data_IF_825496029489
#
_entry.id   IF_825496029489
#
_cell.length_a   1.000
_cell.length_b   1.000
_cell.length_c   1.000
_cell.angle_alpha   90.00
_cell.angle_beta   90.00
_cell.angle_gamma   90.00
#
_symmetry.space_group_name_H-M   'P 1'
#
loop_
_entity.id
_entity.type
_entity.pdbx_description
1 polymer ?
#
# COMPACT_ATOMS: atom_id res chain seq x y z
N UNK A 1 -8.51 -20.86 7.98
CA UNK A 1 -8.01 -19.74 9.18
C UNK A 1 -7.48 -19.24 7.59
N UNK A 2 -7.49 -17.90 6.88
CA UNK A 2 -6.53 -17.22 6.51
C UNK A 2 -6.05 -16.16 7.69
N UNK A 3 -4.63 -16.54 7.95
CA UNK A 3 -3.98 -15.83 9.30
C UNK A 3 -3.41 -15.00 8.60
N UNK A 4 -3.99 -13.64 8.78
CA UNK A 4 -3.88 -12.30 8.53
C UNK A 4 -2.19 -12.07 9.02
N UNK A 5 -1.63 -12.64 7.61
CA UNK A 5 0.04 -12.89 7.83
C UNK A 5 1.05 -11.59 8.63
N UNK A 6 0.62 -10.20 7.39
CA UNK A 6 1.19 -9.08 7.69
C UNK A 6 0.24 -8.24 9.01
N UNK A 7 -0.86 -8.74 9.39
CA UNK A 7 -1.07 -8.25 10.75
C UNK A 7 -0.15 -8.83 12.17
N UNK A 8 -0.29 -10.11 11.59
CA UNK A 8 0.39 -11.14 12.74
C UNK A 8 1.90 -10.57 12.79
N UNK A 9 2.36 -10.22 11.71
CA UNK A 9 4.01 -9.33 11.57
C UNK A 9 4.28 -8.17 12.50
N UNK A 10 3.27 -7.25 12.13
CA UNK A 10 3.01 -6.30 12.80
C UNK A 10 3.25 -6.44 14.01
N UNK A 11 2.42 -7.18 14.66
CA UNK A 11 1.85 -7.40 15.99
C UNK A 11 3.29 -7.98 17.01
N UNK A 12 3.87 -8.67 16.36
CA UNK A 12 5.12 -9.06 16.70
C UNK A 12 6.53 -7.86 16.87
N UNK A 13 5.87 -6.97 15.86
CA UNK A 13 6.96 -5.82 15.50
C UNK A 13 6.76 -4.88 16.46
N UNK A 14 5.05 -4.49 16.97
CA UNK A 14 5.02 -3.76 17.94
C UNK A 14 5.56 -3.97 18.96
N UNK A 15 5.32 -5.65 19.37
CA UNK A 15 6.02 -6.01 21.27
C UNK A 15 7.39 -5.81 21.05
N UNK A 16 8.57 -6.34 19.65
CA UNK A 16 9.95 -6.38 19.92
C UNK A 16 10.56 -4.60 19.90
N UNK A 17 9.05 -3.62 20.03
CA UNK A 17 9.18 -2.13 20.09
C UNK A 17 9.06 -2.09 21.33
N UNK A 18 8.05 -2.16 21.62
CA UNK A 18 7.86 -2.37 23.39
C UNK A 18 8.98 -2.54 24.19
N UNK A 19 9.59 -3.53 23.93
CA UNK A 19 10.67 -4.02 24.77
C UNK A 19 11.99 -3.01 24.45
N UNK A 20 12.15 -3.19 23.04
CA UNK A 20 13.38 -1.63 22.90
C UNK A 20 13.45 -0.34 23.72
N UNK A 21 11.91 -0.03 23.62
CA UNK A 21 12.02 1.29 24.38
C UNK A 21 11.86 0.89 26.05
N UNK A 22 11.75 -0.13 26.40
CA UNK A 22 11.54 -0.67 28.08
C UNK A 22 13.32 -0.49 28.20
N UNK A 23 14.01 -1.24 26.87
CA UNK A 23 15.90 -0.98 27.56
C UNK A 23 16.31 0.29 27.81
N UNK A 24 15.13 0.99 26.77
CA UNK A 24 15.72 2.84 27.34
C UNK A 24 15.59 2.99 28.70
N UNK A 25 15.25 2.41 29.56
CA UNK A 25 15.06 2.79 31.18
C UNK A 25 16.52 2.76 31.31
N UNK A 26 16.85 1.56 30.81
CA UNK A 26 18.59 1.72 31.30
C UNK A 26 19.28 2.91 31.12
N UNK A 27 18.87 3.64 30.00
CA UNK A 27 19.57 5.44 30.00
C UNK A 27 19.85 6.07 31.45
N UNK A 28 18.67 5.98 31.95
CA UNK A 28 18.62 6.56 33.30
C UNK A 28 19.38 6.15 34.19
N UNK A 29 19.97 4.99 34.34
CA UNK A 29 20.96 4.39 35.17
C UNK A 29 22.25 5.11 35.26
N UNK A 30 22.62 5.97 36.11
CA UNK A 30 24.27 6.94 35.78
C UNK A 30 25.28 6.05 35.23
N UNK A 31 25.63 4.92 35.82
CA UNK A 31 26.74 4.24 35.47
C UNK A 31 26.56 3.72 33.53
N UNK A 32 25.36 3.67 33.40
CA UNK A 32 25.02 3.35 31.86
C UNK A 32 24.96 4.38 31.03
N UNK A 33 23.97 5.62 31.33
CA UNK A 33 23.82 6.72 30.58
C UNK A 33 25.06 7.72 30.83
N UNK A 34 25.73 7.77 31.17
CA UNK A 34 26.82 8.88 31.36
C UNK A 34 27.89 7.78 30.66
N UNK A 35 27.85 6.51 29.93
CA UNK A 35 29.04 5.74 29.27
C UNK A 35 28.52 5.73 27.94
N UNK A 36 29.81 6.07 27.45
CA UNK A 36 29.64 6.48 26.02
C UNK A 36 29.33 5.16 25.12
N UNK A 37 30.24 4.21 25.69
CA UNK A 37 30.12 2.88 25.53
C UNK A 37 28.80 1.65 25.25
N UNK A 38 28.41 1.65 26.74
CA UNK A 38 26.97 1.03 27.37
C UNK A 38 25.80 1.94 26.11
N UNK A 39 25.75 3.19 26.09
CA UNK A 39 24.84 4.07 25.15
C UNK A 39 24.79 3.77 24.01
N UNK A 40 26.07 3.22 22.95
CA UNK A 40 26.44 2.78 21.96
C UNK A 40 25.47 1.87 21.86
N UNK A 41 25.83 0.26 22.66
CA UNK A 41 25.32 -0.61 22.79
C UNK A 41 23.88 -0.56 22.83
N UNK A 42 23.14 -0.35 23.61
CA UNK A 42 21.58 0.31 23.17
C UNK A 42 20.98 0.77 22.47
N UNK A 43 21.75 1.64 21.18
CA UNK A 43 21.53 2.51 19.88
C UNK A 43 21.94 1.41 19.30
N UNK A 44 23.19 0.56 18.84
CA UNK A 44 23.01 -0.53 18.06
C UNK A 44 21.91 -1.51 17.89
N UNK A 45 21.36 -2.10 19.20
CA UNK A 45 19.98 -2.98 19.65
C UNK A 45 19.15 -2.18 19.26
N UNK A 46 18.49 -1.21 18.85
CA UNK A 46 17.87 -0.12 18.35
C UNK A 46 17.54 -0.06 16.93
N UNK A 47 18.57 -0.93 15.86
CA UNK A 47 18.91 -0.94 14.65
C UNK A 47 18.27 -2.01 14.26
N UNK A 48 17.88 -3.08 14.98
CA UNK A 48 17.67 -4.39 14.72
C UNK A 48 16.29 -4.31 14.19
N UNK A 49 15.32 -3.35 15.05
CA UNK A 49 14.01 -3.38 14.56
C UNK A 49 13.98 -2.84 12.84
N UNK A 50 14.88 -2.38 12.67
CA UNK A 50 14.56 -1.37 11.00
C UNK A 50 14.52 -2.51 10.01
N UNK A 51 15.69 -3.40 9.81
CA UNK A 51 15.37 -4.43 8.66
C UNK A 51 13.88 -5.39 9.32
N UNK A 52 13.16 -5.76 9.74
CA UNK A 52 11.97 -6.07 10.36
C UNK A 52 10.95 -5.05 10.09
N UNK A 53 10.95 -4.17 10.09
CA UNK A 53 9.59 -3.29 9.69
C UNK A 53 9.88 -2.70 8.08
N UNK A 54 10.81 -3.13 7.56
CA UNK A 54 11.00 -2.97 5.88
C UNK A 54 10.45 -4.33 5.41
N UNK A 55 10.80 -5.44 6.38
CA UNK A 55 10.38 -6.56 5.41
C UNK A 55 9.10 -7.07 6.00
N UNK A 56 8.28 -6.42 6.91
CA UNK A 56 6.56 -6.09 7.09
C UNK A 56 6.11 -5.79 5.84
N UNK A 57 6.76 -4.10 5.61
CA UNK A 57 6.07 -3.30 4.34
C UNK A 57 6.59 -3.86 3.30
N UNK A 58 7.19 -4.72 2.80
CA UNK A 58 7.41 -5.71 1.83
C UNK A 58 6.48 -7.02 1.90
N UNK A 59 6.35 -7.81 3.40
CA UNK A 59 5.18 -8.46 2.94
C UNK A 59 3.41 -7.82 2.57
N UNK A 60 3.53 -6.40 3.02
CA UNK A 60 2.29 -6.15 2.46
C UNK A 60 2.36 -6.07 1.03
N UNK A 61 3.62 -5.50 0.36
CA UNK A 61 3.35 -5.49 -1.44
C UNK A 61 3.41 -6.83 -1.69
N UNK A 62 4.22 -7.52 -1.40
CA UNK A 62 4.38 -9.04 -1.48
C UNK A 62 4.32 -10.52 -0.93
N UNK A 63 2.84 -10.75 -0.32
CA UNK A 63 2.55 -11.87 0.24
C UNK A 63 4.11 -13.10 0.09
N UNK A 64 4.28 -13.38 1.72
CA UNK A 64 5.26 -14.35 1.51
C UNK A 64 6.69 -14.09 1.29
N UNK A 65 7.20 -12.73 1.31
CA UNK A 65 8.18 -12.05 1.16
C UNK A 65 9.26 -12.55 2.49
N UNK A 66 9.05 -11.74 3.73
CA UNK A 66 9.05 -12.18 4.96
C UNK A 66 9.54 -13.61 5.01
N UNK A 67 10.39 -14.54 4.43
CA UNK A 67 11.01 -15.42 4.92
C UNK A 67 11.80 -15.80 6.24
N UNK A 68 11.92 -16.67 6.73
CA UNK A 68 12.90 -17.14 7.87
C UNK A 68 14.53 -16.82 7.31
N UNK A 69 14.70 -17.17 5.86
CA UNK A 69 16.09 -16.82 5.16
C UNK A 69 16.01 -15.01 5.23
N UNK A 70 15.23 -14.56 4.62
CA UNK A 70 15.55 -13.59 4.59
C UNK A 70 15.69 -12.37 5.61
N UNK A 71 14.75 -12.71 6.84
CA UNK A 71 15.04 -11.80 8.19
C UNK A 71 16.44 -11.78 8.32
N UNK A 72 17.00 -13.66 8.52
CA UNK A 72 18.48 -13.70 9.20
C UNK A 72 19.53 -13.12 7.80
N UNK A 73 19.11 -12.46 6.80
CA UNK A 73 20.13 -12.31 5.68
C UNK A 73 20.01 -10.75 6.50
N UNK A 74 19.03 -9.98 6.54
CA UNK A 74 18.99 -8.64 6.96
C UNK A 74 19.82 -8.49 8.74
N UNK A 75 19.36 -9.37 9.45
CA UNK A 75 19.90 -9.39 10.87
C UNK A 75 21.09 -9.48 11.05
N UNK A 76 21.29 -10.67 10.61
CA UNK A 76 22.25 -11.14 11.07
C UNK A 76 23.79 -10.07 10.84
N UNK A 77 24.47 -9.22 9.66
CA UNK A 77 25.04 -7.98 9.96
C UNK A 77 24.91 -6.87 10.96
N UNK A 78 23.79 -6.93 11.41
CA UNK A 78 23.81 -5.65 12.90
C UNK A 78 24.00 -6.65 13.79
N UNK A 79 22.99 -8.14 14.11
CA UNK A 79 23.76 -8.65 15.03
C UNK A 79 25.58 -8.66 14.96
N UNK A 80 25.76 -9.29 14.33
CA UNK A 80 27.74 -9.29 14.15
C UNK A 80 28.42 -7.81 14.14
N UNK A 81 27.73 -7.00 13.53
CA UNK A 81 28.12 -5.25 14.20
C UNK A 81 28.33 -5.78 15.67
N UNK A 82 26.92 -5.20 15.81
CA UNK A 82 26.96 -4.97 17.83
C UNK A 82 27.89 -6.23 18.26
N UNK A 83 28.02 -7.41 18.37
CA UNK A 83 28.59 -8.31 18.50
C UNK A 83 30.13 -7.78 18.62
N UNK A 84 30.70 -7.72 17.17
CA UNK A 84 31.99 -6.97 17.43
C UNK A 84 32.09 -5.54 18.04
N UNK A 85 31.54 -4.73 18.11
CA UNK A 85 31.69 -3.84 18.63
C UNK A 85 31.41 -4.13 20.43
N UNK A 86 31.27 -4.46 20.78
CA UNK A 86 31.09 -5.15 22.28
C UNK A 86 32.39 -5.77 22.36
N UNK A 87 32.77 -6.31 22.00
CA UNK A 87 34.15 -6.97 21.92
C UNK A 87 35.98 -6.03 21.69
N UNK A 88 35.11 -4.83 20.94
CA UNK A 88 36.38 -4.29 20.20
C UNK A 88 36.08 -2.97 20.97
N UNK A 89 35.00 -2.54 21.60
CA UNK A 89 34.33 -0.67 21.47
C UNK A 89 34.95 0.38 20.69
N UNK A 90 35.24 -0.50 19.54
CA UNK A 90 35.68 0.37 18.10
C UNK A 90 34.47 1.44 17.67
N UNK A 91 34.44 2.76 17.49
CA UNK A 91 33.48 3.36 17.45
C UNK A 91 33.26 3.56 15.45
N UNK A 92 34.22 3.01 14.86
CA UNK A 92 33.81 2.59 13.39
C UNK A 92 33.47 1.35 13.09
N UNK A 93 32.99 0.60 14.19
CA UNK A 93 32.21 -0.68 13.81
C UNK A 93 30.82 0.03 13.90
N UNK A 94 30.22 0.62 14.96
CA UNK A 94 28.91 1.31 15.33
C UNK A 94 29.02 1.73 13.90
N UNK A 95 29.86 3.16 13.63
CA UNK A 95 29.43 3.60 12.51
C UNK A 95 29.08 2.38 11.02
N UNK A 96 29.84 1.85 11.18
CA UNK A 96 29.49 0.79 9.93
C UNK A 96 28.40 0.15 9.68
N UNK A 97 27.39 -0.07 11.14
CA UNK A 97 25.99 -0.32 11.20
C UNK A 97 25.13 0.64 11.27
N UNK A 98 25.83 1.92 11.08
CA UNK A 98 24.61 3.57 10.88
C UNK A 98 24.97 3.06 9.42
N UNK A 99 25.65 3.29 8.74
CA UNK A 99 25.82 3.27 7.52
C UNK A 99 25.06 2.25 6.66
N UNK A 100 25.09 0.76 6.96
CA UNK A 100 24.47 -0.32 6.80
C UNK A 100 23.03 -0.24 6.72
N UNK A 101 22.46 0.20 7.75
CA UNK A 101 20.99 0.40 8.17
C UNK A 101 20.92 1.62 7.13
N UNK A 102 21.29 2.49 6.84
CA UNK A 102 21.21 3.46 6.20
C UNK A 102 20.87 3.21 4.55
N UNK A 103 21.62 2.20 3.99
CA UNK A 103 21.82 2.18 2.77
C UNK A 103 21.32 0.78 2.76
N UNK A 104 20.68 -0.24 3.61
CA UNK A 104 19.09 -0.84 3.48
C UNK A 104 17.52 -0.56 3.22
N UNK A 105 17.53 1.03 3.89
CA UNK A 105 16.32 1.57 4.47
C UNK A 105 16.56 2.62 2.74
N UNK A 106 16.80 2.80 2.09
CA UNK A 106 17.57 3.84 1.16
C UNK A 106 17.07 2.60 -0.11
N UNK A 107 18.04 1.19 0.30
CA UNK A 107 17.21 0.39 -1.23
C UNK A 107 15.62 -0.46 -1.28
N UNK A 108 15.31 -0.37 0.27
CA UNK A 108 13.71 -0.81 0.69
C UNK A 108 12.98 0.05 -0.19
N UNK A 109 13.02 1.75 0.52
CA UNK A 109 12.17 2.43 0.02
C UNK A 109 12.10 2.89 -1.56
N UNK A 110 13.37 2.60 -2.29
CA UNK A 110 13.44 2.37 -3.64
C UNK A 110 12.59 1.39 -3.93
N UNK A 111 12.41 0.67 -3.72
CA UNK A 111 12.02 -0.63 -4.37
C UNK A 111 10.59 -0.72 -3.52
N UNK A 112 10.08 -0.30 -2.82
CA UNK A 112 8.59 -0.35 -2.20
C UNK A 112 8.03 0.64 -3.22
N UNK A 113 8.37 2.15 -3.61
CA UNK A 113 8.40 3.04 -4.73
C UNK A 113 7.60 2.64 -5.92
N UNK A 114 8.90 1.72 -6.46
CA UNK A 114 8.71 0.65 -7.55
C UNK A 114 7.49 -0.04 -7.53
N UNK A 115 7.52 -0.82 -6.21
CA UNK A 115 6.22 -1.67 -6.20
C UNK A 115 5.12 -1.47 -6.01
N UNK A 116 4.85 -0.58 -5.14
CA UNK A 116 3.27 0.26 -5.03
C UNK A 116 2.67 0.74 -6.55
N UNK A 117 3.78 1.33 -7.21
CA UNK A 117 3.25 1.59 -8.59
C UNK A 117 2.64 0.43 -9.54
N UNK A 118 3.04 -0.60 -9.21
CA UNK A 118 3.11 -2.28 -9.94
C UNK A 118 2.22 -2.40 -9.32
N UNK A 119 1.96 -2.67 -8.27
CA UNK A 119 0.97 -3.09 -7.56
C UNK A 119 -0.82 -2.27 -7.68
N UNK A 120 -0.74 -0.88 -7.68
CA UNK A 120 -1.93 0.11 -8.14
C UNK A 120 -1.72 -0.61 -9.33
N UNK A 121 -1.05 -0.47 -10.17
CA UNK A 121 -1.68 -0.30 -11.77
C UNK A 121 -1.92 -1.60 -12.18
N UNK A 122 -1.59 -3.01 -11.19
CA UNK A 122 -2.84 -4.55 -11.74
C UNK A 122 -3.62 -4.38 -10.60
N UNK A 123 -4.05 -3.96 -9.74
CA UNK A 123 -5.27 -3.49 -8.80
C UNK A 123 -6.18 -2.85 -10.15
N UNK A 124 -5.87 -1.59 -10.88
CA UNK A 124 -6.87 -1.41 -11.62
C UNK A 124 -7.30 -2.11 -13.11
N UNK A 125 -5.58 -3.04 -13.23
CA UNK A 125 -6.48 -3.59 -14.59
C UNK A 125 -6.72 -4.92 -14.43
N UNK A 126 -7.19 -5.27 -12.67
CA UNK A 126 -7.82 -6.55 -12.54
C UNK A 126 -9.36 -6.26 -12.12
N UNK A 127 -9.40 -4.98 -11.00
CA UNK A 127 -10.63 -4.88 -10.05
C UNK A 127 -11.46 -3.48 -10.83
N UNK A 128 -12.17 -3.71 -10.18
CA UNK A 128 -13.25 -2.80 -10.77
C UNK A 128 -13.79 -1.41 -9.90
N UNK A 129 -12.94 -1.68 -8.50
CA UNK A 129 -13.36 -0.85 -7.41
C UNK A 129 -11.39 -1.02 -7.09
N UNK A 130 -11.18 0.04 -6.21
CA UNK A 130 -9.60 0.56 -5.55
C UNK A 130 -9.69 0.61 -4.43
N UNK A 131 -11.28 1.02 -3.59
CA UNK A 131 -11.31 1.02 -2.08
C UNK A 131 -10.24 0.51 -1.48
N UNK A 132 -9.62 0.43 -0.92
CA UNK A 132 -9.23 -0.78 0.77
C UNK A 132 -8.73 -1.79 0.30
N UNK A 133 -8.29 -2.03 -1.05
CA UNK A 133 -7.07 -2.55 -1.94
C UNK A 133 -5.90 -2.37 -2.60
N UNK A 134 -5.92 -0.71 -2.32
CA UNK A 134 -4.95 0.18 -3.28
C UNK A 134 -3.73 0.19 -1.76
N UNK A 135 -2.51 0.61 -2.12
CA UNK A 135 -1.36 0.38 -1.18
C UNK A 135 -1.07 2.26 -1.39
N UNK A 136 -1.63 3.09 -1.78
CA UNK A 136 -1.16 4.49 -1.85
C UNK A 136 -0.79 5.19 -0.72
N UNK A 137 -1.56 4.69 0.28
CA UNK A 137 -0.72 5.01 1.48
C UNK A 137 0.24 4.95 1.92
N UNK A 138 0.24 4.29 1.54
CA UNK A 138 2.82 3.74 1.75
C UNK A 138 3.05 4.78 0.90
N UNK A 139 2.96 5.23 -0.15
CA UNK A 139 3.34 6.30 -0.55
C UNK A 139 3.67 7.47 0.20
N UNK A 140 2.03 7.90 0.42
CA UNK A 140 1.57 8.93 1.09
C UNK A 140 2.83 8.79 2.24
N UNK A 141 2.52 7.39 2.86
CA UNK A 141 3.72 7.65 4.17
C UNK A 141 5.31 7.92 3.75
N UNK A 142 5.79 7.87 2.42
CA UNK A 142 7.06 7.88 2.82
C UNK A 142 7.87 9.22 2.87
N UNK A 143 7.15 10.80 3.02
CA UNK A 143 7.74 11.36 3.58
C UNK A 143 7.88 11.62 5.09
N UNK A 144 6.78 11.05 5.57
CA UNK A 144 6.92 10.67 7.19
C UNK A 144 8.24 9.46 7.78
N UNK A 145 8.40 8.44 7.20
CA UNK A 145 9.35 7.66 6.50
C UNK A 145 10.81 8.36 6.57
N UNK A 146 10.67 9.33 5.63
CA UNK A 146 12.41 9.98 5.28
C UNK A 146 12.49 11.34 6.26
N UNK A 147 11.19 11.85 7.01
CA UNK A 147 11.34 12.50 8.57
C UNK A 147 11.80 11.77 9.81
N UNK A 148 11.60 10.26 9.87
CA UNK A 148 12.18 9.42 10.97
C UNK A 148 13.48 9.48 10.54
N UNK A 149 13.80 8.29 9.15
CA UNK A 149 15.21 8.27 9.26
C UNK A 149 16.06 9.34 9.24
N UNK A 150 15.73 11.04 8.36
CA UNK A 150 16.44 11.77 8.95
C UNK A 150 16.98 12.30 10.13
N UNK A 151 15.59 12.10 11.60
CA UNK A 151 15.86 12.57 12.59
C UNK A 151 16.52 11.54 13.21
N UNK A 152 16.49 10.07 12.69
CA UNK A 152 17.05 8.87 13.05
C UNK A 152 18.84 9.42 13.01
N UNK A 153 19.05 9.41 12.05
CA UNK A 153 20.40 9.76 11.44
C UNK A 153 20.73 10.95 12.09
N UNK A 154 20.10 11.69 12.30
CA UNK A 154 20.50 12.64 13.72
C UNK A 154 21.11 12.65 14.71
N UNK A 155 20.17 11.20 15.29
CA UNK A 155 20.08 10.78 17.13
C UNK A 155 21.39 10.08 17.29
N UNK A 156 21.98 8.99 15.80
CA UNK A 156 22.93 8.19 15.83
C UNK A 156 24.29 9.33 15.66
N UNK A 157 23.82 10.32 15.54
CA UNK A 157 25.21 11.24 15.12
C UNK A 157 25.75 12.32 16.07
N UNK A 158 24.40 12.46 16.65
CA UNK A 158 24.50 13.87 17.95
C UNK A 158 23.79 13.30 19.31
N UNK A 159 24.04 13.40 20.27
CA UNK A 159 23.58 12.96 21.32
C UNK A 159 22.72 14.64 21.69
N UNK A 160 21.38 14.26 21.28
CA UNK A 160 20.18 15.78 21.44
C UNK A 160 19.00 15.10 22.22
N UNK A 161 18.86 15.69 23.22
CA UNK A 161 17.18 15.47 23.80
C UNK A 161 16.13 15.88 22.86
N UNK A 162 16.27 17.14 22.18
CA UNK A 162 15.14 17.41 21.21
C UNK A 162 15.45 16.63 19.66
N UNK A 163 16.75 15.95 19.67
CA UNK A 163 16.62 14.97 18.40
C UNK A 163 15.44 13.65 18.55
N UNK A 164 16.33 13.29 20.01
CA UNK A 164 15.22 11.88 20.09
C UNK A 164 13.80 12.39 20.25
N UNK A 165 13.30 14.11 20.89
CA UNK A 165 12.06 14.14 21.33
C UNK A 165 11.31 13.58 19.39
N UNK A 166 12.33 14.51 18.68
CA UNK A 166 11.44 14.47 17.58
C UNK A 166 11.31 12.90 16.11
N UNK A 167 12.69 12.22 16.93
CA UNK A 167 12.45 10.88 15.81
C UNK A 167 11.33 10.48 16.83
N UNK A 168 11.06 10.14 18.10
CA UNK A 168 10.16 9.59 18.98
C UNK A 168 8.60 9.94 18.23
N UNK A 169 8.55 11.29 18.20
CA UNK A 169 7.27 11.67 18.13
C UNK A 169 7.02 11.26 16.12
N UNK A 170 8.06 11.38 15.09
CA UNK A 170 7.51 10.92 13.90
C UNK A 170 7.64 9.94 13.91
N UNK A 171 8.57 8.92 14.40
CA UNK A 171 8.24 7.26 14.57
C UNK A 171 6.63 6.72 15.01
N UNK A 172 6.10 7.81 15.96
CA UNK A 172 4.90 7.52 16.92
C UNK A 172 3.80 7.64 15.68
N UNK A 173 4.00 8.35 14.81
CA UNK A 173 3.31 9.24 13.83
C UNK A 173 3.47 7.95 13.18
N UNK A 174 4.47 7.75 12.54
CA UNK A 174 4.87 6.89 11.18
C UNK A 174 3.38 5.25 11.48
N UNK A 175 4.03 5.07 12.80
CA UNK A 175 3.22 3.53 13.11
C UNK A 175 1.92 3.57 13.43
N UNK A 176 1.44 4.96 13.51
CA UNK A 176 -0.28 4.84 14.07
C UNK A 176 -0.54 5.07 12.78
N UNK A 177 0.38 5.57 11.76
CA UNK A 177 -0.91 5.87 10.38
C UNK A 177 -0.75 4.32 9.41
N UNK A 178 0.87 3.62 10.01
CA UNK A 178 1.02 1.95 9.24
C UNK A 178 0.12 1.35 9.92
N UNK A 179 -0.72 1.40 11.05
CA UNK A 179 -1.54 0.36 11.79
C UNK A 179 -2.82 0.78 11.40
N UNK A 180 -3.47 2.24 11.37
CA UNK A 180 -4.48 2.42 11.07
C UNK A 180 -5.01 2.02 9.40
N UNK A 181 -4.14 1.77 8.45
CA UNK A 181 -4.49 1.82 7.12
C UNK A 181 -3.69 0.29 7.00
N UNK A 182 -3.40 -0.55 7.94
CA UNK A 182 -3.34 -2.09 7.63
C UNK A 182 -4.44 -2.73 8.54
N UNK A 183 -5.05 -2.24 9.40
CA UNK A 183 -6.42 -2.65 10.11
C UNK A 183 -7.56 -2.47 8.91
N UNK A 184 -7.53 -1.28 8.20
CA UNK A 184 -8.32 -1.29 7.03
C UNK A 184 -8.00 -1.93 5.66
N UNK A 185 -7.11 -2.27 5.20
CA UNK A 185 -6.78 -2.55 4.19
C UNK A 185 -7.63 -4.06 4.05
N UNK A 186 -8.30 -4.68 2.92
CA UNK A 186 -8.92 -5.70 2.33
C UNK A 186 -7.74 -6.64 1.69
N UNK A 187 -6.99 -7.40 2.36
CA UNK A 187 -5.91 -8.15 2.22
C UNK A 187 -6.73 -9.37 0.50
N UNK A 188 -6.29 -9.03 -0.62
CA UNK A 188 -6.70 -9.73 -2.01
C UNK A 188 -5.50 -10.74 -1.84
N UNK A 189 -5.77 -12.46 -1.61
CA UNK A 189 -4.55 -13.63 -1.90
C UNK A 189 -4.23 -13.39 -3.05
N UNK A 190 -4.65 -13.14 -4.13
CA UNK A 190 -4.22 -13.62 -5.16
C UNK A 190 -2.94 -11.94 -5.84
N UNK A 191 -2.86 -11.14 -5.19
CA UNK A 191 -1.69 -10.92 -5.50
C UNK A 191 -0.59 -11.33 -6.02
N UNK A 192 -0.15 -12.82 -5.31
CA UNK A 192 0.62 -13.95 -6.14
C UNK A 192 0.67 -14.22 -7.30
N UNK A 193 -0.69 -13.61 -7.90
CA UNK A 193 -0.43 -14.17 -9.44
C UNK A 193 0.39 -13.14 -10.40
N UNK A 194 0.49 -11.50 -9.98
CA UNK A 194 1.48 -10.39 -10.17
C UNK A 194 2.61 -10.98 -10.91
N UNK A 195 3.55 -12.15 -10.30
CA UNK A 195 4.79 -12.93 -10.99
C UNK A 195 4.25 -13.77 -11.99
N UNK A 196 3.33 -14.57 -12.17
CA UNK A 196 3.04 -15.50 -13.27
C UNK A 196 2.46 -14.81 -14.09
N UNK A 197 2.13 -13.50 -14.53
CA UNK A 197 1.34 -12.84 -15.60
C UNK A 197 2.61 -12.32 -16.41
N UNK A 198 3.92 -12.50 -16.17
CA UNK A 198 5.49 -11.73 -16.66
C UNK A 198 6.13 -13.11 -17.68
N UNK A 199 5.51 -14.06 -17.25
CA UNK A 199 6.01 -15.24 -18.09
C UNK A 199 4.99 -15.91 -19.27
N UNK A 200 4.05 -15.26 -19.21
CA UNK A 200 2.78 -16.10 -19.78
C UNK A 200 3.16 -14.93 -21.59
N UNK A 201 3.72 -15.43 -22.28
CA UNK A 201 3.60 -15.16 -23.91
C UNK A 201 2.29 -15.69 -24.59
N UNK A 202 1.13 -14.51 -24.21
CA UNK A 202 0.08 -14.64 -24.61
C UNK A 202 0.13 -14.41 -26.49
N UNK A 203 -0.08 -15.43 -27.04
CA UNK A 203 -0.15 -15.45 -28.78
C UNK A 203 -1.63 -14.97 -28.54
N UNK A 204 -1.37 -14.31 -29.54
CA UNK A 204 -2.20 -12.98 -30.15
C UNK A 204 -3.11 -13.58 -30.98
N UNK A 205 -4.63 -14.15 -30.64
CA UNK A 205 -5.53 -14.31 -31.14
C UNK A 205 -6.24 -12.99 -31.73
N UNK A 206 -6.22 -12.32 -32.41
CA UNK A 206 -6.83 -11.06 -33.01
C UNK A 206 -8.61 -11.69 -33.51
N UNK A 207 -9.26 -11.36 -32.31
CA UNK A 207 -10.74 -11.20 -32.85
C UNK A 207 -11.22 -9.99 -32.31
N UNK A 208 -12.27 -9.52 -33.25
CA UNK A 208 -13.01 -8.29 -32.68
C UNK A 208 -14.05 -8.11 -31.78
N UNK A 209 -13.25 -8.38 -30.17
CA UNK A 209 -14.39 -9.07 -29.26
C UNK A 209 -14.51 -7.41 -28.56
N UNK A 210 -13.81 -6.28 -28.69
CA UNK A 210 -14.36 -5.03 -27.69
C UNK A 210 -16.51 -4.72 -28.08
N UNK A 211 -16.14 -4.74 -29.32
CA UNK A 211 -18.17 -4.14 -29.33
C UNK A 211 -18.99 -5.69 -28.57
N UNK A 212 -18.71 -6.83 -28.57
CA UNK A 212 -19.08 -7.63 -28.36
C UNK A 212 -19.22 -7.80 -26.21
N UNK A 213 -18.38 -7.17 -26.13
CA UNK A 213 -17.76 -6.61 -24.47
C UNK A 213 -18.70 -5.92 -24.13
N UNK A 214 -18.61 -5.38 -24.40
CA UNK A 214 -19.50 -3.85 -24.93
C UNK A 214 -21.33 -4.17 -24.58
N UNK A 215 -21.38 -4.61 -25.07
CA UNK A 215 -22.74 -5.34 -25.31
C UNK A 215 -23.27 -6.12 -23.94
N UNK A 216 -22.10 -7.20 -23.95
CA UNK A 216 -22.55 -8.52 -22.90
C UNK A 216 -22.69 -7.64 -21.52
N UNK A 217 -21.72 -6.76 -21.36
CA UNK A 217 -21.75 -6.21 -20.10
C UNK A 217 -23.16 -5.05 -19.99
N UNK A 218 -23.09 -4.40 -21.00
CA UNK A 218 -24.72 -3.55 -20.92
C UNK A 218 -25.86 -4.67 -20.83
N UNK A 219 -25.70 -5.45 -21.85
CA UNK A 219 -26.97 -6.74 -21.86
C UNK A 219 -27.41 -7.07 -19.81
N UNK A 220 -26.05 -7.50 -19.77
CA UNK A 220 -26.50 -8.35 -17.83
C UNK A 220 -26.12 -7.32 -17.15
N UNK A 221 -26.08 -6.09 -16.97
CA UNK A 221 -25.85 -5.01 -16.20
C UNK A 221 -24.34 -5.48 -15.30
N UNK A 222 -23.36 -6.16 -15.68
CA UNK A 222 -22.57 -6.70 -15.04
C UNK A 222 -21.90 -5.57 -13.52
N UNK A 223 -21.84 -4.38 -14.49
CA UNK A 223 -20.72 -3.21 -14.29
C UNK A 223 -21.68 -2.56 -12.68
N UNK A 224 -22.91 -3.45 -12.22
CA UNK A 224 -24.10 -2.73 -11.24
C UNK A 224 -23.15 -3.89 -10.26
N UNK A 225 -22.39 -4.93 -10.07
CA UNK A 225 -21.82 -5.10 -9.22
C UNK A 225 -20.87 -4.63 -8.76
N UNK A 226 -21.04 -4.27 -7.70
CA UNK A 226 -19.35 -2.89 -7.29
C UNK A 226 -18.33 -3.42 -6.81
N UNK A 227 -18.18 -4.78 -6.47
CA UNK A 227 -16.96 -5.71 -6.08
C UNK A 227 -16.55 -6.93 -7.71
N UNK A 228 -17.10 -6.15 -8.83
CA UNK A 228 -16.68 -6.90 -10.22
C UNK A 228 -15.37 -6.41 -10.08
N UNK A 229 -14.62 -8.44 -10.74
CA UNK A 229 -13.10 -8.52 -11.16
C UNK A 229 -13.28 -8.79 -12.53
N UNK A 230 -11.90 -8.82 -13.09
CA UNK A 230 -12.03 -9.27 -14.70
C UNK A 230 -12.14 -10.54 -14.66
N UNK A 231 -11.86 -11.51 -13.53
CA UNK A 231 -11.71 -12.80 -13.34
C UNK A 231 -13.41 -13.32 -13.29
N UNK A 232 -14.13 -12.51 -12.63
CA UNK A 232 -15.52 -12.76 -12.88
C UNK A 232 -15.86 -12.50 -13.81
N UNK A 233 -15.67 -11.51 -15.05
CA UNK A 233 -15.88 -11.24 -16.12
C UNK A 233 -15.41 -12.87 -17.20
N UNK A 234 -14.28 -12.99 -16.83
CA UNK A 234 -13.83 -13.70 -17.54
C UNK A 234 -14.64 -15.07 -17.75
N UNK A 235 -15.51 -15.64 -15.93
CA UNK A 235 -15.86 -17.04 -16.27
C UNK A 235 -17.49 -16.48 -16.47
N UNK A 236 -17.97 -15.33 -16.36
CA UNK A 236 -19.10 -15.12 -16.95
C UNK A 236 -19.46 -15.13 -18.56
N UNK A 237 -18.11 -14.52 -19.63
CA UNK A 237 -18.01 -14.79 -20.76
C UNK A 237 -17.38 -15.99 -20.79
N UNK A 238 -17.22 -16.56 -20.40
CA UNK A 238 -16.70 -18.77 -20.95
C UNK A 238 -15.40 -17.86 -21.43
N UNK A 239 -14.28 -16.80 -21.36
CA UNK A 239 -13.15 -16.61 -21.68
C UNK A 239 -11.78 -16.77 -20.34
N UNK A 240 -10.98 -16.42 -20.83
CA UNK A 240 -10.06 -16.35 -19.76
C UNK A 240 -9.60 -14.89 -19.50
N UNK A 241 -9.00 -14.57 -17.75
CA UNK A 241 -8.93 -13.15 -17.84
C UNK A 241 -7.71 -12.87 -18.89
N UNK A 242 -6.66 -13.25 -19.18
CA UNK A 242 -5.52 -12.99 -19.71
C UNK A 242 -5.88 -12.52 -20.87
N UNK A 243 -7.04 -12.88 -21.73
CA UNK A 243 -7.67 -12.52 -23.37
C UNK A 243 -8.27 -11.36 -22.68
N UNK A 244 -8.97 -11.00 -21.90
CA UNK A 244 -9.57 -10.28 -21.73
C UNK A 244 -8.73 -8.73 -21.36
N UNK A 245 -7.98 -9.27 -20.55
CA UNK A 245 -6.64 -7.74 -20.04
C UNK A 245 -5.83 -7.72 -21.11
N UNK A 246 -5.68 -8.49 -22.23
CA UNK A 246 -4.74 -8.06 -23.63
C UNK A 246 -6.12 -7.40 -24.10
N UNK A 247 -6.87 -7.34 -24.66
CA UNK A 247 -8.35 -6.99 -25.33
C UNK A 247 -8.21 -5.37 -24.41
N UNK A 248 -8.39 -5.36 -23.77
CA UNK A 248 -8.78 -4.03 -22.62
C UNK A 248 -7.63 -3.14 -22.68
N UNK A 249 -6.49 -3.35 -22.37
CA UNK A 249 -4.97 -2.61 -21.86
C UNK A 249 -4.30 -3.07 -23.10
N UNK A 250 -4.48 -3.40 -24.33
CA UNK A 250 -3.76 -3.78 -25.50
C UNK A 250 -4.46 -3.37 -26.82
N UNK A 251 -5.32 -4.13 -26.92
CA UNK A 251 -6.60 -3.28 -27.48
C UNK A 251 -7.36 -1.48 -27.89
N UNK A 252 -8.14 -2.03 -26.74
CA UNK A 252 -8.49 -0.49 -26.49
C UNK A 252 -7.75 0.25 -25.86
N UNK A 253 -6.57 0.16 -25.06
CA UNK A 253 -5.83 1.06 -23.97
C UNK A 253 -6.51 1.19 -23.16
N UNK A 254 -7.39 0.53 -22.59
CA UNK A 254 -7.99 0.99 -20.69
C UNK A 254 -8.12 -0.07 -19.90
N UNK A 255 -7.87 0.66 -18.78
CA UNK A 255 -7.85 -0.13 -17.60
C UNK A 255 -9.25 -0.85 -16.97
N UNK A 256 -9.27 -2.17 -16.94
CA UNK A 256 -10.59 -2.90 -16.20
C UNK A 256 -11.52 -2.07 -15.68
N UNK A 257 -10.53 -1.17 -14.83
CA UNK A 257 -11.52 -0.09 -13.71
C UNK A 257 -11.92 1.01 -14.29
N UNK A 258 -11.25 1.67 -15.13
CA UNK A 258 -11.67 3.02 -16.07
C UNK A 258 -12.80 2.35 -16.92
N UNK A 259 -12.75 1.30 -17.50
CA UNK A 259 -13.48 0.61 -18.11
C UNK A 259 -14.84 0.36 -17.69
N UNK A 260 -14.77 -0.78 -16.15
CA UNK A 260 -16.38 -0.39 -15.70
C UNK A 260 -16.87 0.59 -15.59
N UNK A 261 -16.11 1.92 -14.41
CA UNK A 261 -16.20 2.78 -14.03
C UNK A 261 -17.31 3.67 -15.31
N UNK A 262 -17.10 3.48 -16.71
CA UNK A 262 -17.23 4.54 -17.79
C UNK A 262 -19.06 4.33 -17.90
N UNK A 263 -19.04 2.74 -17.63
CA UNK A 263 -20.69 2.61 -17.46
C UNK A 263 -21.23 2.93 -16.30
N UNK A 264 -20.93 2.58 -15.19
CA UNK A 264 -21.21 3.45 -13.85
C UNK A 264 -21.63 4.60 -13.59
N UNK A 265 -20.65 5.81 -14.65
CA UNK A 265 -21.04 7.18 -14.83
C UNK A 265 -21.88 7.50 -15.65
N UNK A 266 -22.26 6.04 -16.83
CA UNK A 266 -23.20 6.75 -17.43
C UNK A 266 -24.64 6.24 -17.09
N UNK A 267 -24.66 5.32 -16.46
CA UNK A 267 -25.73 4.95 -15.65
C UNK A 267 -26.06 6.06 -14.43
N UNK A 268 -25.32 6.86 -13.48
CA UNK A 268 -25.27 7.37 -12.99
C UNK A 268 -25.42 8.92 -13.13
N UNK A 269 -25.46 9.12 -14.22
CA UNK A 269 -25.59 10.21 -15.29
C UNK A 269 -27.43 10.15 -15.68
N UNK A 270 -27.78 8.80 -16.03
CA UNK A 270 -28.99 8.95 -16.24
C UNK A 270 -30.14 8.96 -15.10
N UNK A 271 -30.09 8.35 -14.18
CA UNK A 271 -30.31 8.31 -12.99
C UNK A 271 -30.58 10.36 -12.33
N UNK A 272 -28.95 11.25 -12.75
CA UNK A 272 -29.31 13.00 -12.52
C UNK A 272 -29.63 12.89 -13.22
N UNK A 273 -30.15 12.61 -14.47
CA UNK A 273 -31.16 13.46 -15.74
C UNK A 273 -32.89 12.95 -15.28
N UNK A 274 -32.91 12.22 -14.68
CA UNK A 274 -34.71 11.67 -14.31
C UNK A 274 -34.77 12.78 -13.23
N UNK A 275 -35.55 14.05 -13.28
CA UNK A 275 -36.49 14.64 -12.45
C UNK A 275 -37.05 13.94 -12.02
N UNK A 276 -37.85 12.72 -11.93
CA UNK A 276 -38.62 11.56 -10.59
C UNK A 276 -37.89 11.29 -9.89
N UNK A 277 -36.41 11.55 -9.79
CA UNK A 277 -35.88 10.82 -8.95
C UNK A 277 -35.47 11.44 -7.78
N UNK A 278 -36.02 10.99 -6.39
CA UNK A 278 -36.00 11.63 -5.22
C UNK A 278 -35.05 11.42 -4.25
N UNK A 279 -34.05 10.35 -4.84
CA UNK A 279 -32.64 9.80 -4.06
C UNK A 279 -32.02 10.92 -3.26
N UNK A 280 -30.92 10.60 -2.88
CA UNK A 280 -29.57 10.92 -2.53
C UNK A 280 -28.55 10.99 -3.43
N UNK A 281 -27.29 11.88 -3.28
CA UNK A 281 -26.13 10.98 -4.21
C UNK A 281 -25.85 10.35 -3.57
N UNK A 282 -25.78 9.51 -2.52
CA UNK A 282 -25.57 8.48 -1.67
C UNK A 282 -26.66 7.38 -2.74
N UNK A 283 -27.13 7.72 -2.92
CA UNK A 283 -28.29 6.91 -3.57
C UNK A 283 -28.10 5.77 -4.52
N UNK A 284 -27.57 7.58 -5.95
CA UNK A 284 -27.11 7.06 -6.75
C UNK A 284 -25.83 6.58 -7.19
N UNK A 285 -24.96 6.80 -6.02
CA UNK A 285 -23.50 5.77 -6.38
C UNK A 285 -24.61 4.40 -6.05
N UNK A 286 -24.97 4.15 -5.01
CA UNK A 286 -24.95 2.66 -4.63
C UNK A 286 -25.79 2.13 -6.11
N UNK A 287 -26.84 2.62 -6.66
CA UNK A 287 -27.96 2.68 -7.59
C UNK A 287 -26.84 2.24 -9.17
N UNK A 288 -25.99 2.79 -9.12
CA UNK A 288 -24.93 2.94 -10.22
C UNK A 288 -23.66 1.67 -10.33
N UNK A 289 -23.76 1.48 -9.08
CA UNK A 289 -22.90 -0.23 -8.88
C UNK A 289 -21.59 0.20 -8.22
N UNK A 290 -20.70 1.70 -7.75
CA UNK A 290 -19.96 2.27 -7.12
C UNK A 290 -19.90 1.63 -5.89
N UNK A 291 -18.84 1.46 -5.41
CA UNK A 291 -18.76 0.89 -4.29
C UNK A 291 -18.09 1.42 -3.19
N UNK A 292 -17.91 2.97 -3.15
CA UNK A 292 -17.92 4.10 -2.30
C UNK A 292 -18.45 5.44 -3.35
N UNK A 293 -18.76 6.23 -2.27
CA UNK A 293 -19.43 7.62 -3.20
C UNK A 293 -18.35 8.29 -2.87
N UNK A 294 -17.34 8.29 -2.44
CA UNK A 294 -16.36 8.97 -2.60
C UNK A 294 -15.28 8.85 -4.27
N UNK A 295 -15.11 7.69 -3.96
CA UNK A 295 -14.89 7.35 -5.66
C UNK A 295 -15.96 7.75 -6.75
N UNK A 296 -17.45 7.46 -6.43
CA UNK A 296 -17.61 7.81 -7.22
C UNK A 296 -18.09 9.18 -7.89
N UNK A 297 -18.15 10.51 -6.58
CA UNK A 297 -17.48 12.05 -6.77
C UNK A 297 -16.48 12.50 -7.56
N UNK A 298 -15.65 11.40 -6.92
CA UNK A 298 -14.28 11.74 -7.68
C UNK A 298 -13.85 11.37 -9.43
N UNK A 299 -14.41 10.40 -9.83
CA UNK A 299 -14.63 9.92 -11.46
C UNK A 299 -15.81 10.47 -11.74
N UNK A 300 -17.18 11.07 -11.08
CA UNK A 300 -18.02 11.64 -11.77
C UNK A 300 -17.60 13.29 -12.15
N UNK A 301 -16.81 13.84 -11.47
CA UNK A 301 -15.97 15.46 -11.58
C UNK A 301 -15.33 15.35 -12.24
N UNK A 302 -14.43 14.29 -12.78
CA UNK A 302 -12.98 13.83 -13.56
C UNK A 302 -13.61 13.82 -14.99
N UNK A 303 -15.03 13.46 -15.49
CA UNK A 303 -15.51 12.65 -16.68
C UNK A 303 -16.55 13.85 -16.85
N UNK A 304 -17.05 14.94 -16.47
CA UNK A 304 -17.95 15.21 -16.35
C UNK A 304 -17.75 16.70 -15.86
N UNK A 305 -17.08 17.47 -15.30
CA UNK A 305 -16.35 18.61 -15.08
C UNK A 305 -16.76 19.47 -13.79
N UNK A 306 -17.88 18.58 -13.30
CA UNK A 306 -18.42 19.58 -12.20
C UNK A 306 -18.95 18.11 -10.84
N UNK A 307 -19.11 18.58 -9.69
CA UNK A 307 -19.60 17.68 -8.45
C UNK A 307 -21.00 16.84 -8.77
N UNK A 308 -21.43 16.01 -8.76
CA UNK A 308 -22.72 14.98 -9.18
C UNK A 308 -23.67 16.19 -8.32
N UNK A 309 -23.39 16.71 -7.46
CA UNK A 309 -24.68 18.02 -6.99
C UNK A 309 -25.02 19.05 -7.27
N UNK A 310 -23.96 19.39 -8.04
CA UNK A 310 -23.68 20.63 -9.14
C UNK A 310 -24.36 20.73 -10.30
N UNK A 311 -24.01 19.18 -10.64
CA UNK A 311 -25.08 18.78 -12.21
C UNK A 311 -26.76 18.38 -11.65
N UNK A 312 -26.47 17.56 -11.24
CA UNK A 312 -28.08 17.74 -10.33
C UNK A 312 -29.24 19.33 -10.38
N UNK A 313 -28.24 20.13 -9.79
CA UNK A 313 -28.74 21.60 -9.60
C UNK A 313 -29.13 22.12 -10.98
N UNK A 314 -27.93 22.04 -12.10
CA UNK A 314 -28.15 22.40 -13.11
C UNK A 314 -29.33 21.60 -13.76
N UNK A 315 -29.61 20.62 -13.96
CA UNK A 315 -30.31 19.81 -14.75
C UNK A 315 -31.69 20.17 -13.89
N UNK A 316 -31.91 20.46 -12.95
CA UNK A 316 -33.56 20.94 -12.39
C UNK A 316 -33.49 22.51 -12.51
N UNK A 317 -32.86 23.25 -12.46
CA UNK A 317 -32.53 24.67 -12.47
C UNK A 317 -32.79 24.99 -14.16
N UNK A 318 -32.19 24.47 -14.68
CA UNK A 318 -32.89 24.40 -16.57
C UNK A 318 -34.04 24.33 -17.14
N UNK A 319 -35.00 23.37 -15.68
CA UNK A 319 -36.29 23.39 -16.18
C UNK A 319 -37.15 24.42 -15.27
#
# INVERSE_FOLDING_TARGET
RVTNRPLFILGCLFCLWGVQDLKDLLLYIDTIGDSPYYSTILLSIDMWAVPLCALFLLEILSPGFATLRRVLLFELPLVLFTVVYIMTGLFEVYMSSVVYTAVVCALVVLFIVVRVRRYNRYMRDNYSYTERINVQWLMNSMAILAVCLLSWLYVCTNVSHLGDMFYYISSTVLWAVVLYYSLRQEWIPQAQDMESEETGVSRSFVSPMGGKLEEYIREKELYLNPKLSLSDLAVEMGTNRSYLSNCLNNELGITFYDYINSFRLEKAKEILDDSGFEGCIEDVAISSGFNSVSTFRRSFQKKYGCTPSQYRKNVLGHR
#
